data_IF_417837278310
#
_entry.id   IF_417837278310
#
_cell.length_a   1.000
_cell.length_b   1.000
_cell.length_c   1.000
_cell.angle_alpha   90.00
_cell.angle_beta   90.00
_cell.angle_gamma   90.00
#
_symmetry.space_group_name_H-M   'P 1'
#
loop_
_entity.id
_entity.type
_entity.pdbx_description
1 polymer ?
#
# COMPACT_ATOMS: atom_id res chain seq x y z
N UNK A 1 10.68 1.17 6.63
CA UNK A 1 12.19 0.56 7.08
C UNK A 1 12.45 -0.80 6.62
N UNK A 2 13.31 -1.33 5.34
CA UNK A 2 13.72 -2.90 5.42
C UNK A 2 15.20 -2.90 5.40
N UNK A 3 15.46 -4.07 5.21
CA UNK A 3 16.80 -4.45 5.62
C UNK A 3 17.97 -3.91 4.33
N UNK A 4 17.16 -3.89 3.18
CA UNK A 4 17.54 -3.35 1.53
C UNK A 4 15.98 -2.43 0.95
N UNK A 5 16.71 -1.98 -0.18
CA UNK A 5 15.87 -1.28 -0.90
C UNK A 5 16.03 -1.94 -2.57
N UNK A 6 14.94 -2.21 -2.69
CA UNK A 6 14.72 -2.45 -5.07
C UNK A 6 14.06 -1.24 -5.68
N UNK A 7 14.90 -0.89 -6.78
CA UNK A 7 14.32 0.57 -7.40
C UNK A 7 13.31 -0.01 -8.15
N UNK A 8 12.19 0.86 -8.02
CA UNK A 8 11.17 0.75 -8.77
C UNK A 8 10.92 1.27 -10.21
N UNK A 9 11.46 0.75 -10.97
CA UNK A 9 11.99 1.05 -12.65
C UNK A 9 10.14 0.65 -13.43
N UNK A 10 10.14 2.25 -14.06
CA UNK A 10 9.01 2.46 -15.21
C UNK A 10 9.50 1.22 -16.37
N UNK A 11 8.42 -0.10 -16.19
CA UNK A 11 9.08 -0.80 -17.76
C UNK A 11 8.88 -0.25 -18.81
N UNK A 12 8.05 0.83 -19.32
CA UNK A 12 7.45 1.61 -20.36
C UNK A 12 8.82 2.79 -20.70
N UNK A 13 9.98 3.47 -19.67
CA UNK A 13 10.67 4.42 -19.48
C UNK A 13 11.91 3.65 -18.26
N UNK A 14 12.62 2.35 -18.64
CA UNK A 14 13.91 1.86 -18.01
C UNK A 14 15.14 2.89 -17.47
N UNK A 15 15.19 4.12 -17.76
CA UNK A 15 15.78 5.05 -17.36
C UNK A 15 15.19 5.70 -16.04
N UNK A 16 13.70 5.83 -15.64
CA UNK A 16 12.85 6.19 -15.30
C UNK A 16 12.74 5.45 -13.76
N UNK A 17 13.15 6.06 -12.36
CA UNK A 17 13.07 5.00 -11.21
C UNK A 17 12.28 6.03 -10.70
N UNK A 18 11.08 5.39 -10.43
CA UNK A 18 9.24 5.83 -9.80
C UNK A 18 9.75 5.87 -8.12
N UNK A 19 10.73 5.03 -7.75
CA UNK A 19 11.03 5.20 -6.10
C UNK A 19 11.95 4.43 -5.58
N UNK A 20 12.00 3.80 -4.46
CA UNK A 20 12.64 2.56 -3.87
C UNK A 20 11.90 2.06 -3.08
N UNK A 21 11.63 0.68 -3.16
CA UNK A 21 10.52 -0.27 -1.88
C UNK A 21 11.32 -0.58 -1.17
N UNK A 22 11.06 -0.51 0.01
CA UNK A 22 11.99 -1.57 0.97
C UNK A 22 11.52 -2.58 1.40
N UNK A 23 12.43 -3.94 1.30
CA UNK A 23 12.72 -4.75 1.91
C UNK A 23 12.12 -5.69 3.33
N UNK A 24 11.47 -5.77 3.02
CA UNK A 24 10.71 -6.50 4.63
C UNK A 24 11.42 -7.78 4.87
N UNK A 25 12.64 -7.79 6.28
CA UNK A 25 13.03 -9.29 6.70
C UNK A 25 12.17 -9.92 6.82
N UNK A 26 12.49 -11.40 7.44
CA UNK A 26 11.69 -12.67 8.20
C UNK A 26 11.53 -12.15 9.37
N UNK A 27 12.18 -11.46 10.14
CA UNK A 27 12.42 -10.87 11.49
C UNK A 27 10.75 -10.06 11.48
N UNK A 28 11.04 -9.14 10.66
CA UNK A 28 10.12 -7.69 10.38
C UNK A 28 8.83 -8.27 10.20
N UNK A 29 8.91 -9.55 9.38
CA UNK A 29 7.25 -10.54 9.20
C UNK A 29 6.72 -11.19 10.19
N UNK A 30 7.87 -11.54 11.17
CA UNK A 30 7.15 -12.35 12.21
C UNK A 30 6.88 -11.25 13.46
N UNK A 31 7.27 -10.31 13.32
CA UNK A 31 6.63 -9.02 14.55
C UNK A 31 5.91 -8.32 13.71
N UNK A 32 5.25 -8.46 12.56
CA UNK A 32 4.24 -7.88 12.20
C UNK A 32 2.86 -8.95 12.39
N UNK A 33 3.37 -10.25 12.26
CA UNK A 33 1.97 -10.80 12.70
C UNK A 33 2.55 -11.17 14.30
N UNK A 34 3.00 -10.97 14.64
CA UNK A 34 2.64 -10.64 16.67
C UNK A 34 1.85 -9.42 16.41
N UNK A 35 2.32 -8.80 16.47
CA UNK A 35 1.58 -7.61 16.35
C UNK A 35 0.22 -7.43 15.81
N UNK A 36 -0.21 -8.37 14.36
CA UNK A 36 -1.92 -8.21 14.18
C UNK A 36 -2.24 -9.40 14.64
N UNK A 37 -1.48 -10.59 15.60
CA UNK A 37 -2.34 -11.19 16.22
C UNK A 37 -2.37 -10.70 17.88
N UNK A 38 -1.65 -9.59 18.33
CA UNK A 38 -2.00 -9.04 19.36
C UNK A 38 -3.37 -8.06 19.19
N UNK A 39 -3.40 -7.03 18.02
CA UNK A 39 -4.64 -6.39 18.07
C UNK A 39 -5.78 -6.67 17.54
N UNK A 40 -5.77 -8.51 16.68
CA UNK A 40 -6.97 -8.79 16.25
C UNK A 40 -8.10 -9.08 17.19
N UNK A 41 -7.89 -9.04 18.17
CA UNK A 41 -8.91 -9.59 19.36
C UNK A 41 -9.64 -7.57 19.90
N UNK A 42 -9.16 -7.05 19.69
CA UNK A 42 -9.82 -5.28 19.66
C UNK A 42 -10.10 -5.06 18.23
N UNK A 43 -9.40 -5.38 17.33
CA UNK A 43 -9.93 -4.96 16.23
C UNK A 43 -11.71 -6.28 15.89
N UNK A 44 -11.46 -7.41 16.19
CA UNK A 44 -12.85 -8.19 16.38
C UNK A 44 -13.94 -7.30 17.12
N UNK A 45 -14.00 -7.15 17.88
CA UNK A 45 -14.80 -6.59 18.97
C UNK A 45 -15.01 -5.10 18.78
N UNK A 46 -14.43 -4.02 17.96
CA UNK A 46 -14.93 -2.85 16.91
C UNK A 46 -16.17 -2.64 16.79
N UNK A 47 -17.59 -1.96 17.11
CA UNK A 47 -18.38 -2.18 16.60
C UNK A 47 -18.60 -1.49 15.12
N UNK A 48 -19.66 -2.10 14.09
CA UNK A 48 -19.95 -2.25 12.86
C UNK A 48 -19.82 -1.33 12.03
N UNK A 49 -20.49 -0.58 12.92
CA UNK A 49 -20.62 1.71 12.44
C UNK A 49 -19.22 1.91 12.72
N UNK A 50 -18.07 1.89 13.88
CA UNK A 50 -16.93 2.12 13.44
C UNK A 50 -15.91 1.18 12.20
N UNK A 51 -16.01 0.83 12.15
CA UNK A 51 -15.84 -0.54 10.55
C UNK A 51 -16.12 -0.20 9.54
N UNK A 52 -17.09 0.28 9.27
CA UNK A 52 -17.79 0.91 8.24
C UNK A 52 -17.05 2.63 8.18
N UNK A 53 -17.39 3.43 8.70
CA UNK A 53 -16.53 4.66 9.23
C UNK A 53 -15.15 4.46 8.51
N UNK A 54 -14.92 3.49 8.77
CA UNK A 54 -13.29 3.43 8.55
C UNK A 54 -12.68 3.12 6.94
N UNK A 55 -13.56 2.03 6.28
CA UNK A 55 -14.07 2.11 4.90
C UNK A 55 -14.68 2.83 3.71
N UNK A 56 -15.50 3.73 4.97
CA UNK A 56 -15.82 4.82 3.73
C UNK A 56 -14.68 6.02 4.02
N UNK A 57 -14.00 6.65 5.14
CA UNK A 57 -12.49 7.27 4.93
C UNK A 57 -11.91 7.06 3.99
N UNK A 58 -11.60 5.60 3.87
CA UNK A 58 -10.48 5.07 2.85
C UNK A 58 -10.95 5.48 1.35
N UNK A 59 -12.39 4.77 1.31
CA UNK A 59 -12.92 4.84 -0.05
C UNK A 59 -13.17 6.72 -0.49
N UNK A 60 -13.33 7.24 0.27
CA UNK A 60 -13.32 8.49 0.24
C UNK A 60 -11.83 9.23 -0.13
N UNK A 61 -10.78 9.11 0.48
CA UNK A 61 -9.45 9.20 0.02
C UNK A 61 -8.82 8.77 -1.43
N UNK A 62 -9.65 7.32 -1.22
CA UNK A 62 -8.47 6.59 -3.11
C UNK A 62 -9.66 7.48 -4.06
N UNK A 63 -10.64 8.25 -3.71
CA UNK A 63 -11.68 8.73 -4.92
C UNK A 63 -11.12 9.99 -4.84
N UNK A 64 -10.63 10.78 -3.95
CA UNK A 64 -9.96 12.23 -3.66
C UNK A 64 -8.75 12.26 -4.76
N UNK A 65 -7.97 10.99 -4.72
CA UNK A 65 -6.82 10.78 -5.14
C UNK A 65 -6.06 10.00 -6.24
N UNK A 66 -7.41 10.08 -7.17
CA UNK A 66 -7.54 8.53 -8.25
C UNK A 66 -6.91 8.84 -9.20
N UNK A 67 -6.26 10.40 -9.58
CA UNK A 67 -5.89 10.26 -10.50
C UNK A 67 -4.26 10.65 -10.41
N UNK A 68 -3.97 10.89 -8.93
CA UNK A 68 -2.26 10.56 -8.49
C UNK A 68 -2.17 9.19 -8.53
N UNK A 69 -2.93 8.55 -7.91
CA UNK A 69 -3.02 6.69 -7.81
C UNK A 69 -2.76 6.33 -8.62
N UNK A 70 -3.53 6.55 -10.00
CA UNK A 70 -3.83 6.10 -11.12
C UNK A 70 -2.33 6.27 -12.39
N UNK A 71 -2.14 7.74 -12.20
CA UNK A 71 -0.87 7.94 -12.74
C UNK A 71 0.41 7.43 -11.99
N UNK A 72 0.83 6.66 -10.80
CA UNK A 72 1.72 6.02 -10.16
C UNK A 72 1.30 4.54 -10.83
N UNK A 73 0.01 4.16 -10.68
CA UNK A 73 -0.27 2.68 -10.74
C UNK A 73 0.72 2.63 -12.23
N UNK A 74 -0.14 3.00 -13.32
CA UNK A 74 0.26 3.51 -14.71
C UNK A 74 1.79 2.98 -14.97
N UNK A 75 2.33 4.38 -14.12
CA UNK A 75 4.13 4.03 -14.17
C UNK A 75 4.47 2.58 -13.84
N UNK A 76 4.52 2.51 -12.19
CA UNK A 76 4.70 1.18 -12.23
C UNK A 76 4.63 -0.16 -12.83
N UNK A 77 3.20 -0.49 -13.62
CA UNK A 77 2.87 -1.38 -14.00
C UNK A 77 2.98 -0.99 -15.19
N UNK A 78 3.29 -0.16 -16.24
CA UNK A 78 4.14 -0.06 -17.90
C UNK A 78 2.47 -0.11 -18.42
N UNK A 79 1.66 0.27 -18.03
CA UNK A 79 -0.15 -0.04 -18.66
C UNK A 79 -0.34 1.37 -19.22
N UNK A 80 -0.81 1.58 -20.44
CA UNK A 80 -1.47 2.88 -20.81
C UNK A 80 -2.41 3.06 -20.07
N UNK A 81 -1.94 4.80 -19.31
CA UNK A 81 -3.22 4.69 -18.86
C UNK A 81 -4.48 5.52 -20.22
N UNK A 82 -5.21 4.46 -19.21
CA UNK A 82 -6.92 4.75 -20.04
C UNK A 82 -7.63 5.97 -19.21
N UNK A 83 -7.27 7.26 -20.22
CA UNK A 83 -8.32 8.33 -19.83
C UNK A 83 -9.48 7.60 -18.70
#
# INVERSE_FOLDING_TARGET
>A
SGMDTIANINPSDISENIGDFAQASVSQVEQTIQAAKAAQPEWEKTPIERKQAVLQAIGDELIARCDELGTLLSREEGKPFAE
#
